data_IF_626460284822
#
_entry.id   IF_626460284822
#
_cell.length_a   1.000
_cell.length_b   1.000
_cell.length_c   1.000
_cell.angle_alpha   90.00
_cell.angle_beta   90.00
_cell.angle_gamma   90.00
#
_symmetry.space_group_name_H-M   'P 1'
#
loop_
_entity.id
_entity.type
_entity.pdbx_description
1 polymer ?
#
# COMPACT_ATOMS: atom_id res chain seq x y z
N UNK A 1 -16.48 -10.02 12.02
CA UNK A 1 -15.23 -8.80 11.73
C UNK A 1 -15.46 -7.37 11.23
N UNK A 2 -15.19 -7.15 12.16
CA UNK A 2 -15.08 -5.48 11.65
C UNK A 2 -14.72 -5.16 10.30
N UNK A 3 -15.17 -4.65 9.73
CA UNK A 3 -15.04 -3.96 8.12
C UNK A 3 -14.68 -2.43 7.27
N UNK A 4 -13.78 -1.73 7.32
CA UNK A 4 -13.27 -0.50 7.46
C UNK A 4 -12.75 -0.65 5.52
N UNK A 5 -13.03 0.75 5.06
CA UNK A 5 -12.93 1.06 3.78
C UNK A 5 -13.04 -0.60 2.52
N UNK A 6 -14.37 -1.19 3.16
CA UNK A 6 -13.99 -2.67 2.49
C UNK A 6 -13.10 -3.82 2.38
N UNK A 7 -12.00 -3.55 3.64
CA UNK A 7 -11.65 -4.06 4.03
C UNK A 7 -11.81 -5.21 5.52
N UNK A 8 -11.85 -6.12 5.74
CA UNK A 8 -12.26 -7.09 7.18
C UNK A 8 -10.90 -6.73 7.71
N UNK A 9 -10.77 -6.40 9.14
CA UNK A 9 -9.64 -6.31 9.73
C UNK A 9 -9.57 -7.77 11.01
N UNK A 10 -8.69 -8.16 11.54
CA UNK A 10 -8.62 -9.30 12.48
C UNK A 10 -9.44 -8.55 13.87
N UNK A 11 -10.35 -9.21 14.43
CA UNK A 11 -10.93 -9.18 15.36
C UNK A 11 -10.08 -9.37 16.78
N UNK A 12 -9.49 -10.01 16.65
CA UNK A 12 -8.12 -10.84 18.05
C UNK A 12 -6.88 -9.70 18.17
N UNK A 13 -6.57 -8.92 17.10
CA UNK A 13 -5.71 -8.18 17.30
C UNK A 13 -5.79 -6.76 17.77
N UNK A 14 -4.90 -6.21 18.58
CA UNK A 14 -5.16 -4.90 19.00
C UNK A 14 -5.26 -3.87 18.21
N UNK A 15 -6.69 -2.45 18.26
CA UNK A 15 -7.03 -1.67 17.09
C UNK A 15 -5.73 -1.26 16.03
N UNK A 16 -4.50 -1.10 16.72
CA UNK A 16 -3.42 -0.23 16.04
C UNK A 16 -2.61 -1.05 14.57
N UNK A 17 -3.11 -2.54 15.26
CA UNK A 17 -2.06 -3.67 14.37
C UNK A 17 -3.29 -3.93 13.29
N UNK A 18 -4.65 -4.27 14.01
CA UNK A 18 -5.81 -4.21 12.99
C UNK A 18 -5.78 -2.86 11.75
N UNK A 19 -5.82 -1.88 12.13
CA UNK A 19 -5.53 -0.97 11.45
C UNK A 19 -4.58 -1.08 10.32
N UNK A 20 -3.78 -1.24 10.42
CA UNK A 20 -2.49 -2.01 9.78
C UNK A 20 -2.69 -2.30 8.14
N UNK A 21 -3.67 -3.31 8.54
CA UNK A 21 -3.95 -4.34 7.19
C UNK A 21 -4.94 -3.16 6.28
N UNK A 22 -4.99 -2.25 6.37
CA UNK A 22 -5.59 -1.87 5.43
C UNK A 22 -4.46 -0.59 4.53
N UNK A 23 -4.64 -0.74 3.12
CA UNK A 23 -3.52 -0.07 2.25
C UNK A 23 -3.33 1.15 2.75
N UNK A 24 -1.92 1.81 2.85
CA UNK A 24 -1.71 3.12 2.95
C UNK A 24 -1.43 3.67 4.51
N UNK A 25 -2.01 2.62 5.43
CA UNK A 25 -2.38 2.83 7.28
C UNK A 25 -0.72 2.09 7.41
N UNK A 26 -0.07 2.24 8.08
CA UNK A 26 0.99 2.14 8.70
C UNK A 26 0.97 2.14 10.20
N UNK A 27 2.11 1.43 10.90
CA UNK A 27 1.90 1.87 12.29
C UNK A 27 2.00 3.31 13.18
N UNK A 28 2.43 4.16 12.44
CA UNK A 28 2.44 5.40 13.06
C UNK A 28 0.72 6.13 12.56
N UNK A 29 0.65 5.86 11.44
CA UNK A 29 -0.50 6.51 11.26
C UNK A 29 -1.74 6.33 11.91
N UNK A 30 -2.05 4.55 12.20
CA UNK A 30 -2.58 4.14 12.89
C UNK A 30 -2.97 4.23 13.93
N UNK A 31 -1.62 4.86 14.89
CA UNK A 31 -1.86 5.55 16.52
C UNK A 31 -1.94 6.70 16.25
N UNK A 32 -1.58 7.64 15.16
CA UNK A 32 -2.40 9.07 15.04
C UNK A 32 -3.93 9.25 14.90
N UNK A 33 -4.75 7.91 14.63
CA UNK A 33 -6.04 7.98 13.87
C UNK A 33 -6.45 7.23 15.09
N UNK A 34 -6.26 6.61 15.62
CA UNK A 34 -6.28 5.73 17.84
C UNK A 34 -6.38 7.40 18.36
N UNK A 35 -5.67 7.83 18.44
CA UNK A 35 -5.34 8.56 19.02
C UNK A 35 -6.44 10.37 19.01
N UNK A 36 -6.79 10.52 17.26
CA UNK A 36 -7.55 11.39 17.01
C UNK A 36 -9.14 11.05 17.38
N UNK A 37 -9.64 9.37 16.89
CA UNK A 37 -10.46 9.02 17.15
C UNK A 37 -10.98 8.80 18.82
N UNK A 38 -10.04 9.08 19.65
CA UNK A 38 -10.25 8.76 20.93
C UNK A 38 -10.32 7.23 21.08
N UNK A 39 -9.78 6.18 20.67
CA UNK A 39 -10.08 4.90 21.06
C UNK A 39 -8.79 4.22 21.09
N UNK A 40 -8.93 3.49 21.99
CA UNK A 40 -8.05 2.65 22.56
C UNK A 40 -7.41 2.07 22.06
N UNK A 41 -5.51 2.00 21.76
CA UNK A 41 -4.88 1.74 20.63
C UNK A 41 -4.68 0.06 20.98
N UNK A 42 -4.76 -0.31 22.21
CA UNK A 42 -4.28 -1.89 22.80
C UNK A 42 -5.69 -2.41 23.03
N UNK A 43 -7.14 -2.12 22.33
CA UNK A 43 -8.44 -2.64 22.50
C UNK A 43 -8.40 -3.34 21.12
N UNK A 44 -8.93 -4.64 21.45
CA UNK A 44 -8.56 -5.70 20.74
C UNK A 44 -10.09 -5.03 19.87
N UNK A 45 -9.96 -5.27 18.26
CA UNK A 45 -10.80 -4.53 17.18
C UNK A 45 -12.30 -5.34 17.50
N UNK A 46 -12.49 -6.62 17.46
CA UNK A 46 -13.56 -7.28 17.89
C UNK A 46 -14.13 -6.75 19.46
N UNK A 47 -13.74 -5.95 20.11
CA UNK A 47 -14.33 -5.67 21.72
C UNK A 47 -14.98 -3.59 20.87
N UNK A 48 -14.74 -3.87 19.93
CA UNK A 48 -14.96 -2.03 19.59
C UNK A 48 -16.65 -2.06 19.61
N UNK A 49 -16.83 -0.86 19.80
CA UNK A 49 -18.29 -0.22 19.83
C UNK A 49 -18.70 -0.06 18.36
N UNK A 50 -19.47 0.06 18.48
CA UNK A 50 -20.43 1.07 17.09
C UNK A 50 -20.42 2.22 16.67
N UNK A 51 -20.13 3.13 18.11
CA UNK A 51 -19.73 4.63 18.03
C UNK A 51 -18.00 4.87 17.72
N UNK A 52 -17.27 3.74 18.44
CA UNK A 52 -15.75 3.66 18.24
C UNK A 52 -15.66 3.33 16.43
N UNK A 53 -16.41 2.17 15.93
CA UNK A 53 -16.29 1.93 14.90
C UNK A 53 -16.44 3.01 13.61
N UNK A 54 -17.29 3.99 14.05
CA UNK A 54 -18.26 4.84 12.89
C UNK A 54 -16.43 6.38 13.59
N UNK A 55 -16.20 6.41 14.48
CA UNK A 55 -14.99 7.65 15.00
C UNK A 55 -13.68 6.86 14.10
N UNK A 56 -13.50 5.95 13.86
CA UNK A 56 -12.40 5.81 13.45
C UNK A 56 -12.59 4.96 11.61
N UNK A 57 -13.56 5.32 11.43
CA UNK A 57 -13.87 5.27 9.69
C UNK A 57 -14.00 6.51 9.17
N UNK A 58 -14.52 7.75 10.35
CA UNK A 58 -14.46 9.10 9.81
C UNK A 58 -12.98 9.69 9.54
N UNK A 59 -12.22 9.20 10.59
CA UNK A 59 -10.66 9.08 10.79
C UNK A 59 -10.05 8.90 9.96
N UNK A 60 -10.36 7.56 8.65
CA UNK A 60 -9.63 6.67 8.21
C UNK A 60 -10.18 8.09 6.70
N UNK A 61 -11.42 7.69 6.38
CA UNK A 61 -11.86 8.64 5.30
C UNK A 61 -10.97 9.97 4.82
N UNK A 62 -10.32 10.97 6.13
CA UNK A 62 -9.38 11.86 6.00
C UNK A 62 -7.88 11.26 5.21
N UNK A 63 -7.60 10.76 4.99
CA UNK A 63 -6.14 10.00 4.18
C UNK A 63 -6.72 9.14 3.04
N UNK A 64 -6.13 9.22 2.64
CA UNK A 64 -5.56 8.43 1.51
C UNK A 64 -5.12 6.87 1.40
N UNK A 65 -6.39 5.83 1.14
CA UNK A 65 -6.28 4.68 1.55
C UNK A 65 -6.90 3.76 0.38
N UNK A 66 -6.63 2.41 0.47
CA UNK A 66 -6.81 1.53 -0.50
C UNK A 66 -7.17 1.63 -1.95
N UNK A 67 -8.17 1.77 -2.53
CA UNK A 67 -8.49 1.94 -4.29
C UNK A 67 -8.33 3.79 -4.09
N UNK A 68 -8.49 4.76 -3.55
CA UNK A 68 -7.97 6.10 -3.53
C UNK A 68 -6.64 5.91 -3.70
N UNK A 69 -5.55 5.57 -2.60
CA UNK A 69 -4.39 5.26 -3.01
C UNK A 69 -3.63 5.03 -3.97
N UNK A 70 -4.40 3.77 -4.24
CA UNK A 70 -4.03 2.61 -5.70
C UNK A 70 -4.06 3.49 -6.97
N UNK A 71 -5.09 4.39 -6.82
CA UNK A 71 -5.47 5.24 -8.05
C UNK A 71 -4.53 6.19 -8.02
N UNK A 72 -4.61 7.11 -6.86
CA UNK A 72 -3.50 8.07 -6.90
C UNK A 72 -2.08 8.17 -7.16
N UNK A 73 -1.56 6.46 -6.81
CA UNK A 73 -0.14 6.11 -7.41
C UNK A 73 0.04 5.56 -8.95
N UNK A 74 -0.98 4.87 -9.90
CA UNK A 74 -1.10 4.75 -10.59
C UNK A 74 -1.08 5.83 -11.67
N UNK A 75 -2.20 7.26 -11.37
CA UNK A 75 -2.11 8.10 -11.85
C UNK A 75 -0.52 8.60 -12.08
N UNK A 76 -0.22 9.12 -10.55
CA UNK A 76 1.23 9.06 -10.51
C UNK A 76 2.23 8.97 -11.11
N UNK A 77 2.59 7.48 -11.62
CA UNK A 77 3.32 6.66 -12.76
C UNK A 77 2.92 7.27 -14.28
N UNK A 78 1.44 7.51 -14.46
CA UNK A 78 1.28 7.49 -15.75
C UNK A 78 1.66 9.19 -15.99
N UNK A 79 1.64 10.06 -15.16
CA UNK A 79 2.11 10.92 -15.26
C UNK A 79 3.37 11.73 -15.53
N UNK A 80 4.43 10.52 -14.93
CA UNK A 80 5.80 10.64 -15.52
C UNK A 80 5.78 10.02 -16.61
N UNK A 81 5.29 8.83 -17.01
CA UNK A 81 4.98 8.24 -18.58
C UNK A 81 5.02 9.45 -19.32
N UNK A 82 3.53 9.70 -19.56
CA UNK A 82 3.09 10.81 -20.64
C UNK A 82 4.03 12.03 -20.32
N UNK A 83 4.91 12.88 -19.41
CA UNK A 83 5.67 13.81 -19.54
C UNK A 83 7.38 13.11 -20.63
N UNK A 84 7.48 12.07 -21.17
CA UNK A 84 8.73 11.20 -21.26
C UNK A 84 9.74 11.20 -20.59
N UNK A 85 9.77 11.50 -19.47
CA UNK A 85 10.64 11.48 -18.18
C UNK A 85 11.82 9.98 -18.33
N UNK A 86 12.78 10.25 -17.69
CA UNK A 86 13.75 8.95 -18.14
C UNK A 86 12.70 7.64 -16.73
N UNK A 87 12.09 8.68 -15.74
CA UNK A 87 11.70 7.50 -14.79
C UNK A 87 10.43 7.06 -15.31
N UNK A 88 9.69 8.27 -15.86
CA UNK A 88 8.87 7.06 -16.89
C UNK A 88 8.74 5.94 -17.90
N UNK A 89 10.08 6.37 -18.54
CA UNK A 89 10.43 5.48 -19.64
C UNK A 89 10.62 3.92 -18.58
N UNK A 90 11.84 4.33 -17.48
CA UNK A 90 11.79 2.72 -16.85
C UNK A 90 10.71 2.03 -16.27
N UNK A 91 9.74 2.91 -15.93
CA UNK A 91 8.05 2.39 -15.57
C UNK A 91 7.48 1.96 -17.24
N UNK A 92 7.60 1.74 -18.15
CA UNK A 92 7.16 1.67 -19.33
C UNK A 92 7.61 0.46 -19.52
N UNK A 93 8.91 0.41 -19.45
CA UNK A 93 9.86 -1.14 -19.90
C UNK A 93 9.71 -1.91 -18.72
N UNK A 94 9.54 -1.67 -17.62
CA UNK A 94 9.64 -2.39 -15.87
C UNK A 94 10.87 -2.71 -15.64
N UNK A 95 11.36 -1.51 -15.81
CA UNK A 95 12.78 -2.13 -15.27
C UNK A 95 12.93 -1.10 -13.74
N UNK A 96 14.34 -1.09 -13.30
CA UNK A 96 14.41 -0.17 -12.08
C UNK A 96 14.73 1.25 -12.28
N UNK A 97 14.35 1.95 -11.78
CA UNK A 97 13.21 3.59 -11.80
C UNK A 97 14.82 4.09 -11.52
N UNK A 98 15.76 3.56 -10.06
CA UNK A 98 16.51 4.51 -9.11
C UNK A 98 18.11 4.47 -9.62
N UNK A 99 18.25 4.05 -11.08
CA UNK A 99 19.78 3.82 -11.19
C UNK A 99 20.42 2.20 -11.10
N UNK A 100 19.69 1.26 -10.76
CA UNK A 100 20.26 -0.08 -10.20
C UNK A 100 20.82 -0.76 -11.41
N UNK A 101 21.45 -1.81 -11.17
CA UNK A 101 22.00 -2.52 -12.41
C UNK A 101 20.78 -3.18 -12.93
N UNK A 102 21.08 -3.74 -13.77
CA UNK A 102 19.68 -4.86 -14.79
C UNK A 102 20.05 -5.42 -15.16
N UNK A 103 21.57 -6.19 -15.24
CA UNK A 103 22.05 -7.31 -15.79
C UNK A 103 22.78 -8.29 -14.96
N UNK A 104 22.35 -8.08 -13.59
CA UNK A 104 22.71 -9.21 -12.59
C UNK A 104 21.07 -9.33 -11.95
N UNK A 105 20.98 -8.36 -11.29
CA UNK A 105 19.83 -8.80 -10.04
C UNK A 105 18.80 -7.88 -10.74
N UNK A 106 17.72 -7.13 -10.03
CA UNK A 106 16.77 -6.04 -10.53
C UNK A 106 15.61 -7.40 -10.51
N UNK A 107 15.47 -8.43 -10.00
CA UNK A 107 14.13 -9.07 -10.09
C UNK A 107 12.70 -8.75 -9.74
N UNK A 108 12.91 -8.09 -8.81
CA UNK A 108 11.63 -7.50 -8.04
C UNK A 108 10.78 -7.03 -9.08
N UNK A 109 11.46 -6.03 -9.80
CA UNK A 109 10.91 -5.21 -11.13
C UNK A 109 10.55 -5.90 -12.29
N UNK A 110 11.78 -6.78 -12.59
CA UNK A 110 11.67 -7.68 -14.29
C UNK A 110 10.90 -9.18 -13.87
N UNK A 111 10.57 -9.39 -12.43
CA UNK A 111 10.55 -10.54 -12.59
C UNK A 111 11.10 -11.95 -12.29
N UNK A 112 10.78 -12.77 -11.98
CA UNK A 112 11.60 -14.09 -12.15
C UNK A 112 12.31 -14.67 -13.67
N UNK A 113 13.53 -14.77 -13.27
CA UNK A 113 14.37 -15.35 -14.41
C UNK A 113 13.67 -16.24 -15.46
N UNK A 114 14.09 -15.73 -16.65
CA UNK A 114 13.77 -16.47 -17.95
C UNK A 114 14.42 -16.86 -18.68
N UNK A 115 14.34 -18.51 -18.81
CA UNK A 115 15.33 -19.07 -20.05
C UNK A 115 14.91 -18.40 -21.08
N UNK A 116 15.81 -17.98 -22.15
CA UNK A 116 15.58 -17.49 -23.09
C UNK A 116 16.05 -18.76 -24.63
N UNK A 117 15.03 -19.17 -24.72
CA UNK A 117 15.75 -20.29 -25.95
C UNK A 117 16.27 -20.52 -26.67
N UNK A 118 15.80 -19.29 -27.42
CA UNK A 118 16.83 -18.97 -28.69
C UNK A 118 17.83 -18.07 -28.63
N UNK A 119 17.98 -17.55 -27.41
CA UNK A 119 19.47 -16.70 -27.08
C UNK A 119 20.53 -17.63 -27.63
N UNK A 120 21.54 -17.29 -28.62
CA UNK A 120 22.27 -17.46 -29.34
C UNK A 120 23.67 -17.78 -28.07
N UNK A 121 24.40 -18.45 -28.27
CA UNK A 121 25.46 -18.46 -27.20
C UNK A 121 26.60 -18.04 -28.39
N UNK A 122 27.10 -16.86 -27.53
CA UNK A 122 28.03 -15.88 -28.47
C UNK A 122 29.60 -16.85 -27.96
#
# INVERSE_FOLDING_TARGET
MARIKGVDIPNDKHTVISLTYIYGIGRNLAKTICENAKVEPTKKAGDLTQDELIALRDEINKHLTEGDLRREVSMTIKTKMEINSYEGTRHKKGLPVRGQRTSRNARTRKGKGKTVANKKKV
#
